data_IF_003660343994
#
_entry.id   IF_003660343994
#
_cell.length_a   1.000
_cell.length_b   1.000
_cell.length_c   1.000
_cell.angle_alpha   90.00
_cell.angle_beta   90.00
_cell.angle_gamma   90.00
#
_symmetry.space_group_name_H-M   'P 1'
#
loop_
_entity.id
_entity.type
_entity.pdbx_description
1 polymer ?
#
# COMPACT_ATOMS: atom_id res chain seq x y z
N UNK A 1 12.19 16.29 -6.10
CA UNK A 1 12.65 15.66 -7.46
C UNK A 1 12.88 14.06 -5.75
N UNK A 2 12.18 13.01 -6.55
CA UNK A 2 11.99 11.86 -5.62
C UNK A 2 13.53 10.67 -5.11
N UNK A 3 13.67 10.61 -3.96
CA UNK A 3 15.22 9.76 -3.56
C UNK A 3 14.50 8.67 -2.75
N UNK A 4 15.14 7.24 -3.32
CA UNK A 4 14.83 6.16 -2.78
C UNK A 4 15.92 4.96 -1.99
N UNK A 5 16.21 5.60 -0.78
CA UNK A 5 17.45 4.49 -0.11
C UNK A 5 17.10 3.74 0.56
N UNK A 6 17.67 2.42 -0.38
CA UNK A 6 17.32 0.93 0.41
C UNK A 6 18.77 0.58 1.41
N UNK A 7 18.36 -0.24 2.86
CA UNK A 7 19.13 -0.72 3.35
C UNK A 7 19.33 -2.88 2.84
N UNK A 8 19.87 -2.95 2.09
CA UNK A 8 20.13 -4.37 1.27
C UNK A 8 20.30 -5.01 1.89
N UNK A 9 21.08 -4.82 3.59
CA UNK A 9 21.81 -5.97 4.12
C UNK A 9 20.00 -6.35 4.98
N UNK A 10 19.37 -5.62 5.24
CA UNK A 10 18.28 -6.37 5.83
C UNK A 10 16.66 -6.30 5.56
N UNK A 11 16.88 -5.31 4.08
CA UNK A 11 15.67 -5.60 3.47
C UNK A 11 16.06 -6.31 1.89
N UNK A 12 15.18 -7.44 1.87
CA UNK A 12 15.19 -8.67 0.23
C UNK A 12 14.86 -7.47 -0.54
N UNK A 13 15.98 -6.37 -1.08
CA UNK A 13 15.34 -6.05 -2.41
C UNK A 13 15.42 -6.50 -3.40
N UNK A 14 15.14 -7.43 -3.92
CA UNK A 14 14.98 -8.16 -4.95
C UNK A 14 15.47 -7.26 -6.37
N UNK A 15 16.29 -7.40 -7.44
CA UNK A 15 16.81 -6.52 -8.37
C UNK A 15 15.29 -6.42 -9.44
N UNK A 16 14.46 -7.53 -9.56
CA UNK A 16 13.21 -7.26 -10.31
C UNK A 16 12.13 -6.01 -9.84
N UNK A 17 12.18 -5.39 -8.98
CA UNK A 17 11.38 -4.40 -8.11
C UNK A 17 11.84 -3.31 -7.55
N UNK A 18 13.08 -2.79 -8.15
CA UNK A 18 13.34 -1.22 -7.75
C UNK A 18 12.39 -0.40 -8.88
N UNK A 19 12.15 0.63 -8.48
CA UNK A 19 11.54 1.52 -9.59
C UNK A 19 12.74 2.37 -10.04
N UNK A 20 13.52 1.43 -11.09
CA UNK A 20 14.85 2.40 -12.09
C UNK A 20 13.97 3.35 -13.15
N UNK A 21 15.09 4.42 -12.88
CA UNK A 21 14.63 5.37 -14.30
C UNK A 21 13.57 6.39 -13.85
N UNK A 22 12.64 6.75 -12.84
CA UNK A 22 12.38 7.56 -12.38
C UNK A 22 12.68 8.50 -11.08
N UNK A 23 13.11 7.98 -10.20
CA UNK A 23 13.89 8.15 -8.74
C UNK A 23 15.24 8.11 -8.54
N UNK A 24 16.00 9.05 -8.07
CA UNK A 24 17.29 8.70 -7.67
C UNK A 24 17.60 7.96 -6.61
N UNK A 25 18.34 6.49 -6.81
CA UNK A 25 18.13 5.37 -6.24
C UNK A 25 19.32 5.00 -5.43
N UNK A 26 19.41 4.98 -3.85
CA UNK A 26 20.23 4.88 -3.41
C UNK A 26 20.52 3.34 -2.96
N UNK A 27 21.29 1.93 -2.93
CA UNK A 27 21.44 0.80 -2.33
C UNK A 27 22.79 1.08 -1.11
N UNK A 28 22.49 0.75 0.06
CA UNK A 28 23.45 0.66 0.94
C UNK A 28 23.21 -0.75 1.69
N UNK A 29 24.66 -1.60 1.41
CA UNK A 29 25.02 -2.67 0.50
C UNK A 29 26.36 -3.46 1.86
N UNK A 30 26.34 -4.16 2.49
CA UNK A 30 27.88 -4.94 2.65
C UNK A 30 28.22 -5.04 1.41
N UNK A 31 29.86 -5.75 1.86
CA UNK A 31 30.36 -5.76 0.72
C UNK A 31 30.14 -7.43 0.18
N UNK A 32 29.14 -8.19 0.47
CA UNK A 32 28.50 -9.36 0.22
C UNK A 32 27.52 -9.22 -0.31
N UNK A 33 26.58 -8.86 0.35
CA UNK A 33 25.29 -7.66 -0.91
C UNK A 33 25.13 -6.64 -1.65
N UNK A 34 26.32 -6.04 -1.31
CA UNK A 34 27.24 -5.41 -3.06
C UNK A 34 27.28 -6.10 -4.04
N UNK A 35 27.62 -7.70 -4.39
CA UNK A 35 27.95 -7.84 -5.46
C UNK A 35 27.00 -8.29 -6.48
N UNK A 36 25.88 -8.70 -6.26
CA UNK A 36 24.38 -8.32 -6.96
C UNK A 36 24.40 -7.36 -8.08
N UNK A 37 24.79 -5.84 -7.23
CA UNK A 37 24.22 -5.16 -7.89
C UNK A 37 25.51 -4.38 -8.60
N UNK A 38 26.56 -4.89 -8.10
CA UNK A 38 27.58 -4.56 -9.11
C UNK A 38 28.19 -3.66 -10.20
N UNK A 39 27.11 -4.59 -10.91
CA UNK A 39 26.87 -4.92 -12.63
C UNK A 39 26.11 -4.27 -12.71
N UNK A 40 25.00 -3.95 -12.16
CA UNK A 40 23.86 -2.59 -11.97
C UNK A 40 24.42 -1.54 -11.84
N UNK A 41 25.78 -0.83 -11.16
CA UNK A 41 25.91 0.56 -10.19
C UNK A 41 27.18 0.37 -11.30
N UNK A 42 27.34 -0.15 -12.32
CA UNK A 42 29.12 -0.49 -12.88
C UNK A 42 28.67 1.04 -14.00
N UNK A 43 28.34 1.95 -14.18
CA UNK A 43 27.87 2.73 -15.14
C UNK A 43 29.09 4.34 -14.26
N UNK A 44 30.31 4.43 -15.30
CA UNK A 44 30.73 5.40 -14.57
C UNK A 44 30.18 6.92 -14.08
N UNK A 45 29.34 7.19 -14.34
CA UNK A 45 28.13 8.46 -14.24
C UNK A 45 27.60 7.73 -13.54
N UNK A 46 27.29 6.78 -12.77
CA UNK A 46 25.91 6.51 -11.98
C UNK A 46 24.67 6.61 -12.62
N UNK A 47 24.71 6.35 -13.99
CA UNK A 47 23.77 6.04 -14.61
C UNK A 47 22.95 4.85 -15.08
N UNK A 48 22.44 4.08 -14.42
CA UNK A 48 22.27 2.81 -14.74
C UNK A 48 21.98 2.24 -16.03
N UNK A 49 22.47 1.76 -17.21
CA UNK A 49 22.33 1.44 -18.32
C UNK A 49 21.24 0.42 -18.81
N UNK A 50 20.75 -0.84 -18.14
CA UNK A 50 19.64 -0.85 -18.00
C UNK A 50 18.53 -0.86 -17.10
N UNK A 51 18.47 1.05 -17.04
CA UNK A 51 17.47 1.62 -16.20
C UNK A 51 17.04 3.22 -16.55
N UNK A 52 16.92 2.84 -17.98
CA UNK A 52 16.81 3.81 -19.03
C UNK A 52 16.92 5.54 -18.91
N UNK A 53 18.01 5.81 -19.23
CA UNK A 53 18.58 7.15 -19.52
C UNK A 53 18.89 8.33 -18.42
N UNK A 54 18.33 8.50 -17.11
CA UNK A 54 17.91 9.41 -16.52
C UNK A 54 18.17 9.50 -15.18
N UNK A 55 17.51 7.89 -14.47
CA UNK A 55 18.05 7.86 -13.23
C UNK A 55 19.36 7.28 -12.47
N UNK A 56 19.70 7.78 -11.39
CA UNK A 56 20.85 7.38 -10.97
C UNK A 56 21.31 6.72 -9.45
N UNK A 57 21.60 5.74 -10.29
CA UNK A 57 21.61 4.07 -9.20
C UNK A 57 22.74 4.23 -8.66
N UNK A 58 22.96 4.73 -7.55
CA UNK A 58 24.53 4.71 -6.53
C UNK A 58 24.49 3.62 -5.37
N UNK A 59 25.62 2.92 -5.77
CA UNK A 59 25.72 1.83 -4.78
C UNK A 59 26.44 2.50 -3.80
N UNK A 60 26.29 2.51 -1.99
CA UNK A 60 27.05 2.70 -1.58
C UNK A 60 27.42 1.47 -0.78
N UNK A 61 28.46 1.74 -0.24
CA UNK A 61 29.11 0.46 0.60
C UNK A 61 29.49 1.09 2.36
N UNK A 62 28.88 0.87 3.19
CA UNK A 62 29.06 1.69 4.63
C UNK A 62 30.34 0.67 5.30
N UNK A 63 30.93 1.19 6.00
CA UNK A 63 31.76 0.70 7.02
C UNK A 63 30.92 -0.41 7.83
N UNK A 64 31.35 -1.30 8.55
CA UNK A 64 30.77 -2.48 9.15
C UNK A 64 30.33 -1.50 10.40
N UNK A 65 28.74 -1.99 10.83
CA UNK A 65 27.99 -1.26 11.68
C UNK A 65 27.46 0.09 11.51
N UNK A 66 28.39 0.80 10.54
CA UNK A 66 27.72 2.15 10.64
C UNK A 66 26.52 2.81 9.32
N UNK A 67 25.54 1.69 9.01
CA UNK A 67 24.70 1.64 8.18
C UNK A 67 23.65 2.59 8.70
N UNK A 68 23.18 3.25 9.86
CA UNK A 68 21.89 4.05 9.81
C UNK A 68 23.15 5.49 10.40
N UNK A 69 24.32 5.66 10.30
CA UNK A 69 24.88 6.61 10.40
C UNK A 69 24.82 7.15 9.10
N UNK A 70 25.61 6.39 7.93
CA UNK A 70 25.52 6.68 6.80
C UNK A 70 24.59 7.45 5.75
N UNK A 71 23.58 6.34 6.26
CA UNK A 71 21.76 6.47 5.34
C UNK A 71 21.57 7.86 6.09
N UNK A 72 21.57 8.47 7.14
CA UNK A 72 21.42 9.89 7.60
C UNK A 72 22.26 10.59 7.34
N UNK A 73 23.60 10.71 7.28
CA UNK A 73 24.64 11.24 6.50
C UNK A 73 24.01 12.17 4.95
N UNK A 74 23.29 10.40 3.85
CA UNK A 74 23.10 10.96 2.86
C UNK A 74 21.81 11.13 2.64
N UNK A 75 21.11 11.09 3.90
CA UNK A 75 19.62 12.16 4.05
C UNK A 75 19.97 13.18 4.05
N UNK A 76 20.63 13.60 5.30
CA UNK A 76 21.14 15.58 5.17
C UNK A 76 22.15 16.00 4.30
N UNK A 77 22.69 15.57 3.83
CA UNK A 77 23.20 16.29 2.01
C UNK A 77 22.32 16.16 1.16
N UNK A 78 21.10 15.28 1.21
CA UNK A 78 19.70 15.38 -0.01
C UNK A 78 19.08 17.24 0.30
N UNK A 79 18.58 16.43 1.99
CA UNK A 79 17.88 17.75 2.52
C UNK A 79 18.44 19.36 2.75
N UNK A 80 19.96 18.92 2.26
CA UNK A 80 20.63 20.58 1.93
C UNK A 80 20.78 20.54 0.96
N UNK A 81 20.86 20.30 -0.53
CA UNK A 81 20.30 20.66 -1.97
C UNK A 81 19.32 20.76 -2.28
N UNK A 82 18.15 20.21 -0.95
CA UNK A 82 16.82 20.15 -2.17
C UNK A 82 15.62 19.78 -0.41
N UNK A 83 15.80 20.86 0.12
CA UNK A 83 14.55 21.31 1.04
C UNK A 83 13.59 20.50 0.69
N UNK A 84 12.90 20.10 0.10
CA UNK A 84 11.52 20.10 -0.68
C UNK A 84 12.03 18.75 -1.07
N UNK A 85 13.01 17.75 -0.66
CA UNK A 85 12.86 16.57 -1.36
C UNK A 85 12.31 15.40 -0.73
N UNK A 86 11.82 14.46 -1.66
CA UNK A 86 10.93 13.88 -1.07
C UNK A 86 11.77 12.43 -1.13
N UNK A 87 11.75 11.59 0.42
CA UNK A 87 13.15 10.97 0.57
C UNK A 87 12.16 9.58 1.27
N UNK A 88 11.86 8.18 0.17
CA UNK A 88 11.80 7.21 0.95
C UNK A 88 12.69 6.64 1.58
N UNK A 89 12.76 5.95 2.72
CA UNK A 89 14.18 4.94 3.21
C UNK A 89 13.61 4.22 3.83
N UNK A 90 14.27 2.74 2.87
CA UNK A 90 13.42 1.26 2.95
C UNK A 90 14.87 0.79 4.13
N UNK A 91 14.51 0.67 5.52
CA UNK A 91 15.52 -0.11 6.55
C UNK A 91 14.10 -0.25 7.55
N UNK A 92 14.50 -1.70 8.30
CA UNK A 92 13.65 -2.43 9.54
C UNK A 92 15.15 -1.83 10.37
N UNK A 93 15.54 -0.85 10.71
CA UNK A 93 16.62 -0.46 11.62
C UNK A 93 15.76 0.53 12.57
N UNK A 94 15.13 0.33 13.61
CA UNK A 94 14.33 0.78 14.11
C UNK A 94 14.91 2.26 14.57
N UNK A 95 16.37 2.32 15.36
CA UNK A 95 16.83 3.66 15.28
C UNK A 95 16.80 4.51 14.22
N UNK A 96 17.24 4.60 13.46
CA UNK A 96 16.67 5.17 11.64
C UNK A 96 15.45 6.08 11.60
N UNK A 97 14.84 4.75 11.95
CA UNK A 97 13.40 5.85 12.29
C UNK A 97 13.06 7.02 13.53
N UNK A 98 13.53 6.80 14.26
CA UNK A 98 13.07 7.63 15.11
C UNK A 98 14.41 9.25 14.70
N UNK A 99 15.68 8.82 13.85
CA UNK A 99 15.81 9.91 13.46
C UNK A 99 15.78 10.37 12.35
N UNK A 100 14.66 9.71 12.05
CA UNK A 100 13.85 10.44 10.52
C UNK A 100 12.92 10.84 10.42
N UNK A 101 12.24 10.94 11.56
CA UNK A 101 11.19 11.32 12.35
C UNK A 101 11.99 12.54 12.98
N UNK A 102 12.79 12.92 13.65
CA UNK A 102 13.63 14.59 14.08
C UNK A 102 13.80 15.13 12.63
N UNK A 103 14.18 14.75 11.64
CA UNK A 103 15.04 15.23 10.32
C UNK A 103 13.60 16.06 9.83
N UNK A 104 12.20 15.49 9.84
CA UNK A 104 10.97 15.51 9.19
C UNK A 104 10.92 16.83 10.30
N UNK A 105 11.07 16.94 11.64
CA UNK A 105 10.63 18.16 12.04
C UNK A 105 11.66 19.27 11.53
N UNK A 106 12.57 18.80 11.22
CA UNK A 106 13.81 19.90 11.01
C UNK A 106 13.87 20.68 9.45
N UNK A 107 13.20 20.08 8.68
CA UNK A 107 12.97 19.78 7.61
C UNK A 107 11.19 19.84 7.14
N UNK A 108 10.93 20.73 7.82
CA UNK A 108 8.75 20.58 7.35
C UNK A 108 8.43 20.33 5.53
N UNK A 109 9.39 21.29 5.34
CA UNK A 109 9.01 21.24 3.28
C UNK A 109 9.40 20.47 3.14
N UNK A 110 10.50 19.00 3.68
CA UNK A 110 10.38 18.21 2.97
C UNK A 110 9.68 16.64 3.48
N UNK A 111 9.98 16.13 2.69
CA UNK A 111 8.73 14.74 2.37
C UNK A 111 9.93 13.54 2.83
N UNK A 112 9.48 13.19 4.09
CA UNK A 112 10.36 11.58 4.96
C UNK A 112 9.45 10.71 4.84
N UNK A 113 9.73 9.51 4.57
CA UNK A 113 8.88 8.40 4.68
C UNK A 113 10.11 6.86 5.09
N UNK A 114 9.64 6.08 6.19
CA UNK A 114 10.53 5.28 6.30
C UNK A 114 9.60 3.72 6.51
N UNK A 115 9.94 2.91 5.66
CA UNK A 115 9.21 1.99 5.84
C UNK A 115 10.74 1.03 5.99
N UNK A 116 10.02 -0.69 6.58
CA UNK A 116 10.58 -1.82 6.48
C UNK A 116 10.86 -2.47 5.54
N UNK A 117 10.08 -2.44 4.10
CA UNK A 117 9.74 -2.97 3.19
C UNK A 117 9.25 -1.75 1.92
N UNK A 118 9.46 -2.58 1.12
CA UNK A 118 9.28 -1.67 -0.55
C UNK A 118 8.16 -2.25 -1.16
N UNK A 119 6.99 -2.00 -0.53
CA UNK A 119 5.81 -2.04 -0.89
C UNK A 119 4.70 -1.08 -1.46
N UNK A 120 3.42 -1.44 -1.81
CA UNK A 120 2.45 -0.56 -2.34
C UNK A 120 2.66 1.20 -2.16
N UNK A 121 3.00 1.45 -0.55
CA UNK A 121 3.02 2.98 -0.17
C UNK A 121 3.80 3.19 -0.39
N UNK A 122 5.25 2.81 -0.30
CA UNK A 122 6.47 3.43 -0.66
C UNK A 122 6.51 4.21 -2.46
N UNK A 123 5.74 2.96 -3.15
CA UNK A 123 5.73 3.44 -4.37
C UNK A 123 4.00 4.18 -4.77
N UNK A 124 3.57 4.40 -4.02
CA UNK A 124 2.25 5.48 -4.12
C UNK A 124 2.99 6.87 -3.74
N UNK A 125 3.62 6.49 -2.82
CA UNK A 125 4.32 7.64 -1.86
C UNK A 125 5.21 8.39 -3.05
N UNK A 126 6.42 7.47 -3.89
CA UNK A 126 7.54 8.05 -4.57
C UNK A 126 6.47 8.57 -6.05
N UNK A 127 5.08 8.07 -6.53
CA UNK A 127 4.81 8.58 -7.39
C UNK A 127 3.82 9.28 -7.33
N UNK A 128 3.69 9.81 -6.32
CA UNK A 128 1.92 10.46 -5.98
C UNK A 128 2.28 12.10 -6.55
N UNK A 129 3.27 12.67 -6.92
CA UNK A 129 3.32 13.71 -7.68
C UNK A 129 3.09 14.00 -9.55
N UNK A 130 2.74 12.77 -9.95
CA UNK A 130 3.05 12.66 -11.49
C UNK A 130 1.47 11.79 -11.97
N UNK A 131 0.48 12.05 -11.03
CA UNK A 131 -0.54 11.89 -11.72
C UNK A 131 -0.53 13.31 -13.13
N UNK A 132 -0.49 13.21 -14.33
CA UNK A 132 -1.16 13.97 -15.09
C UNK A 132 -2.03 14.82 -14.19
N UNK A 133 -2.16 15.90 -13.83
CA UNK A 133 -3.00 17.06 -13.77
C UNK A 133 -4.01 16.85 -15.20
N UNK A 134 -4.99 16.20 -15.27
CA UNK A 134 -5.88 16.29 -16.31
C UNK A 134 -6.64 17.93 -15.66
N UNK A 135 -6.45 18.87 -16.66
CA UNK A 135 -6.48 20.18 -16.86
C UNK A 135 -7.59 20.59 -15.68
N UNK A 136 -7.14 21.62 -14.77
CA UNK A 136 -8.29 22.70 -13.76
C UNK A 136 -9.07 22.77 -15.05
N UNK A 137 -10.34 22.34 -15.08
CA UNK A 137 -11.40 22.85 -15.51
C UNK A 137 -11.55 24.53 -14.80
N UNK A 138 -11.74 25.42 -15.63
CA UNK A 138 -11.86 26.67 -15.29
C UNK A 138 -13.52 26.79 -14.69
N UNK A 139 -13.50 26.52 -13.71
CA UNK A 139 -14.67 27.80 -12.67
C UNK A 139 -14.45 27.89 -11.10
N UNK A 140 -14.13 28.65 -10.60
CA UNK A 140 -14.70 28.53 -9.33
C UNK A 140 -15.57 28.34 -9.14
N UNK A 141 -16.25 27.73 -8.06
CA UNK A 141 -17.90 27.95 -7.04
C UNK A 141 -17.86 29.10 -6.29
N UNK A 142 -18.77 29.52 -7.16
CA UNK A 142 -19.64 30.90 -6.51
C UNK A 142 -20.01 30.44 -5.34
N UNK A 143 -20.09 31.03 -3.64
CA UNK A 143 -20.96 30.62 -2.96
C UNK A 143 -22.51 30.81 -3.68
N UNK A 144 -23.15 29.29 -3.41
CA UNK A 144 -24.25 29.69 -3.47
C UNK A 144 -25.25 30.56 -2.10
N UNK A 145 -25.93 30.75 -2.90
CA UNK A 145 -26.80 31.61 -1.58
C UNK A 145 -28.29 31.15 -0.78
N UNK A 146 -27.91 31.45 0.27
CA UNK A 146 -28.89 30.47 1.57
C UNK A 146 -30.25 30.20 1.29
N UNK A 147 -30.70 31.02 -0.44
CA UNK A 147 -31.86 31.16 -0.94
C UNK A 147 -31.79 29.59 -2.05
N UNK A 148 -30.74 29.10 -2.34
CA UNK A 148 -30.53 27.83 -3.78
C UNK A 148 -30.36 26.71 -2.66
N UNK A 149 -29.89 26.55 -1.33
CA UNK A 149 -29.89 25.98 -0.30
C UNK A 149 -31.39 24.83 0.07
N UNK A 150 -32.33 26.11 0.20
CA UNK A 150 -33.33 26.06 0.62
C UNK A 150 -34.27 25.26 -0.27
N UNK A 151 -34.37 25.68 -1.60
CA UNK A 151 -35.24 25.46 -2.56
C UNK A 151 -34.37 23.59 -2.77
N UNK A 152 -33.22 23.49 -2.92
CA UNK A 152 -32.94 22.05 -2.64
C UNK A 152 -33.08 20.85 -1.96
N UNK A 153 -33.53 21.71 -0.39
CA UNK A 153 -33.73 20.53 0.41
C UNK A 153 -35.44 20.41 0.44
N UNK A 154 -35.98 21.36 -0.09
CA UNK A 154 -37.56 20.70 -0.57
C UNK A 154 -37.69 20.50 -1.67
N UNK A 155 -36.46 19.96 -2.71
CA UNK A 155 -36.85 18.61 -3.75
C UNK A 155 -36.40 17.57 -3.23
N UNK A 156 -35.37 17.52 -2.07
CA UNK A 156 -34.97 16.33 -1.67
C UNK A 156 -35.90 15.85 -0.87
N UNK A 157 -36.91 16.33 -0.30
CA UNK A 157 -38.16 15.56 0.69
C UNK A 157 -39.25 15.11 -0.29
N UNK A 158 -39.48 15.49 -1.18
CA UNK A 158 -40.54 15.25 -2.54
C UNK A 158 -40.48 13.76 -2.71
N UNK A 159 -38.49 13.71 -3.49
CA UNK A 159 -38.67 12.34 -4.10
C UNK A 159 -38.24 10.98 -2.97
N UNK A 160 -38.17 11.55 -1.71
CA UNK A 160 -38.40 10.22 -0.33
C UNK A 160 -39.75 10.04 -0.53
N UNK A 161 -41.03 10.80 -0.40
CA UNK A 161 -41.98 10.30 -0.39
C UNK A 161 -42.56 9.13 -1.88
N UNK A 162 -41.97 8.92 -2.62
CA UNK A 162 -42.50 8.39 -4.08
C UNK A 162 -41.60 6.96 -4.06
N UNK A 163 -40.33 6.76 -3.15
CA UNK A 163 -39.82 5.64 -3.76
C UNK A 163 -39.85 4.29 -2.49
N UNK A 164 -40.91 5.12 -1.27
CA UNK A 164 -40.75 3.98 -0.16
C UNK A 164 -42.73 3.25 -0.78
N UNK A 165 -43.05 3.15 -1.42
CA UNK A 165 -44.36 2.91 -1.82
C UNK A 165 -44.84 1.37 -2.49
N UNK A 166 -43.36 1.14 -2.98
CA UNK A 166 -43.83 -0.03 -3.87
C UNK A 166 -42.67 -0.98 -3.78
N UNK A 167 -42.50 -1.93 -2.70
CA UNK A 167 -42.31 -3.45 -2.42
C UNK A 167 -41.64 -4.15 -1.26
N UNK A 168 -42.59 -3.82 -0.57
CA UNK A 168 -41.93 -5.12 0.70
C UNK A 168 -43.12 -6.25 0.08
N UNK A 169 -42.44 -7.37 0.74
CA UNK A 169 -42.09 -8.45 1.23
C UNK A 169 -41.17 -9.72 0.80
N UNK A 170 -40.20 -10.68 1.85
CA UNK A 170 -40.14 -10.61 3.06
C UNK A 170 -39.26 -10.07 3.61
N UNK A 171 -39.33 -10.09 5.08
CA UNK A 171 -38.47 -10.41 6.11
C UNK A 171 -37.95 -11.81 5.81
N UNK A 172 -37.21 -12.12 5.20
CA UNK A 172 -36.33 -13.85 5.38
C UNK A 172 -36.13 -13.50 6.39
N UNK A 173 -36.33 -14.53 7.63
CA UNK A 173 -36.22 -14.49 8.80
C UNK A 173 -34.22 -15.04 8.60
N UNK A 174 -33.70 -14.76 9.48
CA UNK A 174 -32.07 -14.75 9.91
C UNK A 174 -32.56 -15.96 10.19
N UNK A 175 -32.07 -16.79 9.37
CA UNK A 175 -31.46 -18.28 9.41
C UNK A 175 -30.26 -18.18 9.67
N UNK A 176 -30.29 -17.46 10.78
CA UNK A 176 -28.68 -17.68 11.43
C UNK A 176 -28.41 -19.04 12.03
N UNK A 177 -27.71 -19.75 10.77
CA UNK A 177 -27.27 -21.01 11.12
C UNK A 177 -26.40 -20.79 12.35
N UNK A 178 -26.87 -21.80 13.49
CA UNK A 178 -26.21 -21.68 14.64
C UNK A 178 -24.55 -21.92 14.78
N UNK A 179 -24.09 -21.03 15.14
CA UNK A 179 -22.57 -21.23 14.80
C UNK A 179 -21.88 -20.69 14.10
N UNK A 180 -22.45 -19.82 12.51
CA UNK A 180 -21.63 -19.33 11.82
C UNK A 180 -20.62 -18.10 11.90
N UNK A 181 -20.80 -17.44 13.51
CA UNK A 181 -18.84 -16.88 14.37
C UNK A 181 -18.47 -17.53 14.46
N UNK A 182 -18.75 -18.26 14.86
CA UNK A 182 -17.32 -19.42 15.53
C UNK A 182 -16.81 -20.36 14.47
N UNK A 183 -17.38 -20.48 13.17
CA UNK A 183 -16.96 -20.83 11.88
C UNK A 183 -16.09 -19.72 11.32
N UNK A 184 -16.63 -18.50 11.14
CA UNK A 184 -15.70 -17.46 11.09
C UNK A 184 -14.30 -17.39 11.51
N UNK A 185 -14.43 -17.21 13.30
CA UNK A 185 -13.44 -17.28 13.59
C UNK A 185 -12.53 -18.46 13.32
N UNK A 186 -12.93 -19.67 13.38
CA UNK A 186 -12.02 -20.63 13.28
C UNK A 186 -11.04 -20.53 11.54
N UNK A 187 -12.08 -20.17 10.39
CA UNK A 187 -11.81 -19.91 8.92
C UNK A 187 -10.89 -18.18 9.07
N UNK A 188 -10.97 -17.48 10.25
CA UNK A 188 -9.89 -16.57 10.36
C UNK A 188 -8.67 -16.71 10.33
N UNK A 189 -8.37 -18.16 11.74
CA UNK A 189 -7.48 -18.51 12.48
C UNK A 189 -6.46 -19.44 11.80
N UNK A 190 -7.12 -20.52 10.51
CA UNK A 190 -6.62 -21.32 9.81
C UNK A 190 -6.73 -20.64 8.04
N UNK A 191 -7.02 -19.74 7.79
CA UNK A 191 -7.17 -19.37 6.47
C UNK A 191 -6.88 -20.47 5.33
N UNK A 192 -7.96 -20.78 5.35
CA UNK A 192 -7.88 -22.18 3.65
C UNK A 192 -7.71 -21.08 2.75
N UNK A 193 -6.82 -22.07 1.80
CA UNK A 193 -5.99 -20.97 0.76
C UNK A 193 -7.31 -21.64 -0.67
N UNK A 194 -7.50 -23.09 -0.40
CA UNK A 194 -8.60 -23.82 -1.53
C UNK A 194 -10.21 -24.05 -0.73
N UNK A 195 -11.08 -23.88 -1.99
CA UNK A 195 -12.10 -24.66 -1.64
C UNK A 195 -12.32 -26.14 -0.72
N UNK A 196 -11.38 -26.86 -1.47
CA UNK A 196 -11.41 -28.11 -0.81
C UNK A 196 -11.01 -28.41 0.48
N UNK A 197 -10.33 -27.54 0.79
CA UNK A 197 -9.56 -27.57 2.30
C UNK A 197 -10.56 -26.52 3.20
N UNK A 198 -11.33 -25.79 2.54
CA UNK A 198 -12.34 -24.78 3.89
C UNK A 198 -13.10 -25.69 3.51
N UNK A 199 -13.71 -26.66 2.60
CA UNK A 199 -15.29 -27.40 2.68
C UNK A 199 -14.88 -28.73 3.91
N UNK A 200 -13.50 -29.07 3.91
CA UNK A 200 -12.80 -30.41 4.83
C UNK A 200 -12.98 -29.51 6.38
N UNK A 201 -12.61 -28.06 6.49
CA UNK A 201 -12.87 -27.41 7.49
C UNK A 201 -14.33 -27.45 8.49
N UNK A 202 -15.27 -27.03 7.09
CA UNK A 202 -16.40 -27.07 7.45
C UNK A 202 -17.01 -28.09 7.70
N UNK A 203 -16.84 -29.44 7.36
CA UNK A 203 -17.00 -30.76 7.39
C UNK A 203 -16.65 -31.20 8.51
N UNK A 204 -15.02 -30.79 8.87
CA UNK A 204 -15.17 -31.30 10.54
C UNK A 204 -15.92 -30.12 11.45
N UNK A 205 -16.22 -29.77 11.33
CA UNK A 205 -17.29 -28.38 12.38
C UNK A 205 -18.76 -29.30 12.58
N UNK A 206 -19.02 -29.09 10.93
CA UNK A 206 -20.97 -29.13 11.20
C UNK A 206 -21.21 -30.35 9.76
N UNK A 207 -20.28 -31.22 9.51
CA UNK A 207 -20.45 -32.85 8.75
C UNK A 207 -21.38 -32.23 7.85
N UNK A 208 -22.18 -32.64 7.39
CA UNK A 208 -23.44 -32.91 6.72
C UNK A 208 -23.69 -31.66 5.94
N UNK A 209 -23.92 -30.45 7.14
CA UNK A 209 -24.10 -29.08 6.86
C UNK A 209 -23.08 -28.25 6.25
N UNK A 210 -21.80 -28.61 5.69
CA UNK A 210 -20.43 -27.89 5.56
C UNK A 210 -20.77 -27.37 4.35
N UNK A 211 -21.83 -27.69 3.33
CA UNK A 211 -21.77 -27.02 2.67
C UNK A 211 -23.44 -26.03 2.60
N UNK A 212 -24.15 -25.85 3.07
CA UNK A 212 -24.49 -24.82 3.57
C UNK A 212 -24.32 -23.94 3.82
N UNK A 213 -23.52 -24.00 5.37
CA UNK A 213 -21.83 -23.02 5.68
C UNK A 213 -21.48 -22.86 4.81
N UNK A 214 -20.90 -23.35 3.57
CA UNK A 214 -19.65 -22.63 2.14
C UNK A 214 -20.97 -21.55 1.49
N UNK A 215 -22.22 -22.17 1.56
CA UNK A 215 -22.99 -21.42 0.15
C UNK A 215 -23.47 -19.89 1.06
N UNK A 216 -23.64 -20.25 2.30
CA UNK A 216 -24.22 -18.72 3.35
C UNK A 216 -22.69 -17.82 3.75
N UNK A 217 -21.76 -18.16 3.39
CA UNK A 217 -20.52 -17.68 3.74
C UNK A 217 -20.38 -16.64 1.83
N UNK A 218 -20.59 -17.18 1.03
CA UNK A 218 -20.83 -16.77 -0.27
C UNK A 218 -21.75 -15.70 -0.28
N UNK A 219 -23.35 -16.12 -0.11
CA UNK A 219 -24.39 -15.52 -0.12
C UNK A 219 -24.10 -13.98 0.89
N UNK A 220 -23.15 -14.21 2.06
CA UNK A 220 -23.04 -12.76 2.59
C UNK A 220 -22.46 -12.43 2.41
N UNK A 221 -21.38 -12.90 1.30
CA UNK A 221 -19.99 -11.78 0.50
C UNK A 221 -18.84 -11.96 1.84
N UNK A 222 -18.70 -12.73 2.67
CA UNK A 222 -17.68 -12.76 3.36
C UNK A 222 -16.32 -13.77 3.34
N UNK A 223 -16.46 -14.35 1.87
CA UNK A 223 -15.33 -14.77 1.17
C UNK A 223 -15.83 -15.25 -0.10
N UNK A 224 -15.00 -15.38 -1.31
CA UNK A 224 -15.10 -15.35 -2.30
C UNK A 224 -14.39 -16.90 -3.18
N UNK A 225 -14.91 -17.20 -3.95
CA UNK A 225 -13.96 -18.52 -4.68
C UNK A 225 -13.64 -18.23 -6.01
N UNK A 226 -12.53 -18.15 -6.52
CA UNK A 226 -12.57 -17.66 -8.03
C UNK A 226 -12.20 -19.10 -8.85
N UNK A 227 -12.50 -18.71 -10.41
CA UNK A 227 -12.11 -20.28 -11.18
C UNK A 227 -11.13 -20.83 -10.98
N UNK A 228 -10.26 -20.45 -10.40
CA UNK A 228 -9.26 -21.82 -9.96
C UNK A 228 -9.72 -22.14 -8.22
N UNK A 229 -10.68 -22.36 -8.09
CA UNK A 229 -10.85 -22.67 -6.82
C UNK A 229 -10.19 -22.11 -5.29
N UNK A 230 -9.46 -21.18 -5.73
CA UNK A 230 -9.05 -20.31 -4.46
C UNK A 230 -9.31 -19.64 -3.64
N UNK A 231 -9.76 -19.83 -2.56
CA UNK A 231 -10.62 -18.85 -1.48
C UNK A 231 -9.92 -17.45 -1.25
N UNK A 232 -10.69 -16.10 -1.39
CA UNK A 232 -10.43 -14.95 -0.86
C UNK A 232 -11.30 -14.62 0.02
N UNK A 233 -10.64 -13.81 1.01
CA UNK A 233 -11.23 -13.37 2.43
C UNK A 233 -11.81 -11.89 2.43
N UNK A 234 -12.72 -11.39 2.07
CA UNK A 234 -12.84 -9.99 2.60
C UNK A 234 -12.28 -9.48 3.66
#
# INVERSE_FOLDING_TARGET
MAHLLIDTVKTDAGKKYLPFGRHDVRLFADKKTARPFRKLAASADGTCPECGGNAALHLVIPPKDKFTRTILKTVKVILSGHPEAKIAVISPRGKLQKKLERLQQKYPASQIMSSSKLGKKVRSFLYHDERPSERPSENPPQPLSAEEENELIKRVAEEIEITVGLTLPPQMEETALPGLSDTLRQIRRNRPKKKNALLHLLTQQHGSEAQQYLDALLEQNLIKIDAAENVRYR
#
